data_IF_571205609576
#
_entry.id   IF_571205609576
#
_cell.length_a   1.000
_cell.length_b   1.000
_cell.length_c   1.000
_cell.angle_alpha   90.00
_cell.angle_beta   90.00
_cell.angle_gamma   90.00
#
_symmetry.space_group_name_H-M   'P 1'
#
loop_
_entity.id
_entity.type
_entity.pdbx_description
1 polymer ?
#
# COMPACT_ATOMS: atom_id res chain seq x y z
N UNK A 1 8.91 25.60 0.67
CA UNK A 1 7.73 25.58 -0.48
C UNK A 1 6.64 24.40 0.04
N UNK A 2 5.63 24.40 0.44
CA UNK A 2 4.76 23.19 1.47
C UNK A 2 4.28 22.56 -0.06
N UNK A 3 4.24 20.89 0.25
CA UNK A 3 3.73 20.06 -0.29
C UNK A 3 2.08 19.85 -0.34
N UNK A 4 1.12 20.34 -1.13
CA UNK A 4 0.06 20.01 -0.39
C UNK A 4 -0.85 18.32 -0.72
N UNK A 5 -1.78 18.07 0.67
CA UNK A 5 -2.50 17.05 0.07
C UNK A 5 -3.47 16.98 -1.30
N UNK A 6 -3.39 16.20 -1.74
CA UNK A 6 -4.23 16.13 -3.33
C UNK A 6 -5.26 16.15 -2.65
N UNK A 7 -7.03 16.48 -3.04
CA UNK A 7 -8.17 16.38 -2.34
C UNK A 7 -8.74 14.76 -3.05
N UNK A 8 -8.94 14.12 -1.59
CA UNK A 8 -9.39 12.95 -2.06
C UNK A 8 -10.20 12.80 -2.97
N UNK A 9 -11.47 13.70 -3.04
CA UNK A 9 -12.68 13.50 -3.92
C UNK A 9 -12.42 13.37 -5.82
N UNK A 10 -11.52 14.13 -6.06
CA UNK A 10 -10.73 14.22 -7.44
C UNK A 10 -10.03 13.19 -7.79
N UNK A 11 -9.20 12.34 -6.83
CA UNK A 11 -8.73 11.16 -7.04
C UNK A 11 -9.28 9.73 -6.92
N UNK A 12 -10.16 9.80 -5.90
CA UNK A 12 -11.78 8.48 -6.44
C UNK A 12 -12.33 8.59 -7.32
N UNK A 13 -12.27 9.89 -8.18
CA UNK A 13 -13.40 9.96 -9.52
C UNK A 13 -12.37 9.47 -10.53
N UNK A 14 -11.04 10.31 -10.92
CA UNK A 14 -10.16 9.90 -11.59
C UNK A 14 -9.98 8.45 -11.24
N UNK A 15 -9.37 8.04 -10.20
CA UNK A 15 -9.02 6.44 -10.17
C UNK A 15 -10.06 5.69 -10.63
N UNK A 16 -11.81 5.86 -9.90
CA UNK A 16 -13.00 5.03 -10.81
C UNK A 16 -12.65 5.22 -12.10
N UNK A 17 -12.38 6.02 -12.95
CA UNK A 17 -12.59 6.30 -14.42
C UNK A 17 -11.31 5.67 -14.60
N UNK A 18 -10.43 5.58 -14.18
CA UNK A 18 -8.87 4.32 -14.80
C UNK A 18 -9.16 2.71 -14.67
N UNK A 19 -9.60 2.69 -13.01
CA UNK A 19 -10.11 1.14 -12.66
C UNK A 19 -11.22 1.40 -11.86
N UNK A 20 -11.58 0.79 -12.96
CA UNK A 20 -13.40 0.47 -11.94
C UNK A 20 -13.38 -0.62 -11.08
N UNK A 21 -14.47 -0.18 -10.17
CA UNK A 21 -14.66 -1.01 -8.85
C UNK A 21 -13.40 -1.32 -8.06
N UNK A 22 -11.91 -0.34 -7.83
CA UNK A 22 -11.25 -0.44 -7.07
C UNK A 22 -11.17 0.16 -6.02
N UNK A 23 -12.22 1.49 -6.07
CA UNK A 23 -12.55 2.38 -5.17
C UNK A 23 -13.42 1.65 -4.21
N UNK A 24 -12.86 2.00 -2.70
CA UNK A 24 -14.23 1.58 -1.53
C UNK A 24 -14.94 2.81 -1.58
N UNK A 25 -14.24 3.60 -0.42
CA UNK A 25 -14.38 4.69 -0.08
C UNK A 25 -13.10 5.97 0.08
N UNK A 26 -13.72 7.14 0.16
CA UNK A 26 -13.07 8.17 1.19
C UNK A 26 -13.30 8.72 2.10
N UNK A 27 -12.43 9.10 3.02
CA UNK A 27 -12.36 9.34 4.14
C UNK A 27 -11.19 10.10 4.58
N UNK A 28 -11.33 11.60 4.95
CA UNK A 28 -10.41 12.79 5.29
C UNK A 28 -9.33 12.73 4.24
N UNK A 29 -9.45 13.14 2.84
CA UNK A 29 -8.39 12.78 2.02
C UNK A 29 -7.64 11.65 1.91
N UNK A 30 -7.68 10.33 2.11
CA UNK A 30 -7.21 9.11 2.30
C UNK A 30 -8.51 8.36 1.52
N UNK A 31 -7.97 7.47 0.46
CA UNK A 31 -8.47 7.10 -0.61
C UNK A 31 -8.19 5.34 0.08
N UNK A 32 -9.48 4.80 0.26
CA UNK A 32 -9.56 3.16 0.38
C UNK A 32 -10.20 2.48 -0.70
N UNK A 33 -9.22 1.71 -1.46
CA UNK A 33 -9.23 0.56 -2.15
C UNK A 33 -9.45 -0.81 -2.08
N UNK A 34 -9.65 -1.35 -2.82
CA UNK A 34 -9.83 -2.83 -2.74
C UNK A 34 -8.58 -3.48 -2.30
N UNK A 35 -7.98 -4.64 -1.72
CA UNK A 35 -6.65 -5.11 -1.55
C UNK A 35 -5.90 -5.86 -3.09
N UNK A 36 -6.78 -6.71 -3.84
CA UNK A 36 -6.61 -7.41 -5.37
C UNK A 36 -6.12 -6.28 -5.86
N UNK A 37 -6.43 -5.05 -5.99
CA UNK A 37 -6.89 -3.84 -7.12
C UNK A 37 -5.81 -2.97 -6.58
N UNK A 38 -4.87 -3.24 -5.46
CA UNK A 38 -3.75 -1.93 -5.23
C UNK A 38 -2.75 -1.89 -6.24
N UNK A 39 -1.99 -2.71 -6.75
CA UNK A 39 -1.19 -2.97 -8.13
C UNK A 39 -1.65 -2.05 -9.19
N UNK A 40 -3.16 -2.49 -9.69
CA UNK A 40 -3.21 -1.76 -11.08
C UNK A 40 -3.51 -0.16 -10.64
N UNK A 41 -4.50 -0.05 -9.23
CA UNK A 41 -4.58 1.68 -8.67
C UNK A 41 -3.23 2.28 -8.70
N UNK A 42 -2.11 1.56 -8.17
CA UNK A 42 -0.86 2.42 -8.02
C UNK A 42 -0.08 2.29 -9.42
N UNK A 43 -0.46 2.07 -10.31
CA UNK A 43 -0.16 1.34 -11.76
C UNK A 43 -0.69 2.96 -12.73
N UNK A 44 -1.87 3.10 -12.26
CA UNK A 44 -2.54 4.10 -13.10
C UNK A 44 -2.39 5.47 -12.53
N UNK A 45 -1.95 5.55 -11.20
CA UNK A 45 -1.58 6.72 -10.05
C UNK A 45 -0.33 6.93 -10.75
N UNK A 46 0.45 6.46 -10.82
CA UNK A 46 1.98 6.71 -12.20
C UNK A 46 1.73 6.88 -12.70
N UNK A 47 0.91 5.89 -13.51
CA UNK A 47 1.03 6.19 -15.18
C UNK A 47 0.11 7.98 -15.92
N UNK A 48 -0.94 8.50 -15.07
CA UNK A 48 -1.83 9.43 -15.27
C UNK A 48 -0.99 10.41 -15.01
N UNK A 49 -0.59 11.45 -16.24
CA UNK A 49 -0.24 12.48 -16.24
C UNK A 49 -0.84 13.55 -15.73
N UNK A 50 -2.02 13.40 -14.89
CA UNK A 50 -2.70 14.18 -14.06
C UNK A 50 -2.17 14.31 -12.61
N UNK A 51 -1.75 12.95 -12.19
CA UNK A 51 -1.77 12.71 -11.16
C UNK A 51 -0.17 12.57 -10.79
N UNK A 52 0.80 12.28 -11.78
CA UNK A 52 2.01 11.21 -11.22
C UNK A 52 2.92 11.50 -10.77
N UNK A 53 2.44 10.04 -10.28
CA UNK A 53 3.37 10.13 -8.42
C UNK A 53 4.17 8.90 -8.54
N UNK A 54 5.51 9.44 -8.60
CA UNK A 54 6.66 9.20 -8.69
C UNK A 54 7.26 8.79 -7.56
N UNK A 55 7.05 9.09 -6.55
CA UNK A 55 8.03 9.18 -5.53
C UNK A 55 7.02 8.58 -4.50
N UNK A 56 7.30 7.11 -3.84
CA UNK A 56 6.74 6.12 -2.71
C UNK A 56 7.68 6.47 -1.37
N UNK A 57 7.13 6.80 -0.76
CA UNK A 57 7.34 7.84 0.56
C UNK A 57 7.57 6.42 1.74
N UNK A 58 6.61 5.58 2.02
CA UNK A 58 6.76 4.69 3.11
C UNK A 58 5.29 3.53 2.68
N UNK A 59 5.30 2.53 2.49
CA UNK A 59 4.52 1.43 2.82
C UNK A 59 4.24 0.55 4.42
N UNK A 60 3.43 1.03 5.17
CA UNK A 60 3.60 0.80 6.28
C UNK A 60 2.03 -0.28 6.30
N UNK A 61 2.53 -1.34 7.44
CA UNK A 61 1.17 -2.20 7.85
C UNK A 61 0.71 -1.94 9.44
N UNK A 62 -0.68 -2.12 9.50
CA UNK A 62 -1.43 -1.52 10.70
C UNK A 62 -2.38 -2.58 10.68
N UNK A 63 -2.17 -3.47 12.18
CA UNK A 63 -2.81 -4.62 12.65
C UNK A 63 -4.23 -4.81 13.49
N UNK A 64 -5.17 -4.48 13.07
CA UNK A 64 -6.17 -4.46 13.87
C UNK A 64 -6.78 -5.88 14.46
N UNK A 65 -7.58 -6.10 15.72
CA UNK A 65 -8.17 -7.26 16.18
C UNK A 65 -8.71 -8.16 14.91
N UNK A 66 -9.55 -7.31 14.00
CA UNK A 66 -10.17 -8.02 12.94
C UNK A 66 -9.57 -7.99 11.60
N UNK A 67 -9.00 -7.40 11.51
CA UNK A 67 -8.27 -6.91 10.44
C UNK A 67 -7.04 -6.19 9.94
N UNK A 68 -6.34 -6.71 8.40
CA UNK A 68 -5.08 -5.55 8.46
C UNK A 68 -5.50 -4.17 7.60
N UNK A 69 -4.63 -3.43 8.20
CA UNK A 69 -4.60 -2.69 6.73
C UNK A 69 -3.37 -2.11 6.36
N UNK A 70 -2.78 -1.94 5.04
CA UNK A 70 -1.67 -1.32 4.76
C UNK A 70 -1.89 -0.07 3.65
N UNK A 71 -1.50 1.23 4.74
CA UNK A 71 -1.30 2.44 4.13
C UNK A 71 0.10 2.50 3.26
N UNK A 72 0.02 3.64 2.28
CA UNK A 72 0.72 3.66 1.26
C UNK A 72 0.60 4.94 0.83
N UNK A 73 1.99 5.98 1.40
CA UNK A 73 2.45 7.12 1.28
C UNK A 73 2.85 7.49 0.14
N UNK A 74 2.08 8.19 -1.05
CA UNK A 74 3.01 8.85 -2.20
C UNK A 74 2.82 10.21 -2.23
N UNK A 75 3.91 10.14 -3.24
CA UNK A 75 4.36 11.98 -3.27
C UNK A 75 4.19 11.92 -5.02
N UNK A 76 3.92 13.33 -5.63
CA UNK A 76 3.93 13.60 -6.86
C UNK A 76 5.31 14.49 -6.68
N UNK A 77 6.61 14.53 -7.22
CA UNK A 77 7.48 15.39 -7.13
C UNK A 77 7.27 16.82 -8.03
N UNK A 78 6.87 15.81 -8.91
CA UNK A 78 6.49 17.47 -10.33
C UNK A 78 5.38 17.73 -9.80
N UNK A 79 4.24 17.31 -9.55
CA UNK A 79 2.55 18.47 -9.12
C UNK A 79 3.32 18.72 -7.57
N UNK A 80 3.73 18.28 -6.27
CA UNK A 80 4.46 18.72 -5.16
C UNK A 80 2.78 18.27 -4.43
N UNK A 81 2.43 17.33 -4.58
CA UNK A 81 1.12 17.02 -3.91
C UNK A 81 0.87 15.31 -3.30
N UNK A 82 0.58 15.04 -2.12
CA UNK A 82 0.40 14.02 -1.69
C UNK A 82 -0.85 13.21 -1.34
N UNK A 83 -0.61 11.89 -1.82
CA UNK A 83 -1.77 10.98 -1.11
C UNK A 83 -1.60 9.83 -0.75
N UNK A 84 -2.71 9.72 0.41
CA UNK A 84 -2.74 8.32 1.07
C UNK A 84 -3.56 7.34 0.44
N UNK A 85 -3.02 6.39 0.13
CA UNK A 85 -4.00 4.59 -0.02
C UNK A 85 -4.19 3.82 0.69
N UNK A 86 -4.92 3.74 1.18
CA UNK A 86 -5.49 2.09 2.32
C UNK A 86 -5.95 1.17 1.72
N UNK A 87 -4.96 0.38 1.90
CA UNK A 87 -6.02 -1.17 1.65
C UNK A 87 -5.96 -2.05 2.74
N UNK A 88 -7.59 -2.43 2.78
CA UNK A 88 -7.92 -3.17 4.13
C UNK A 88 -8.11 -4.35 3.43
N UNK A 89 -7.67 -5.95 4.33
CA UNK A 89 -7.22 -6.83 4.61
C UNK A 89 -8.53 -7.59 5.46
N UNK A 90 -9.64 -7.94 5.43
CA UNK A 90 -10.50 -8.82 6.34
C UNK A 90 -9.76 -10.45 6.85
N UNK A 91 -9.84 -10.47 7.44
CA UNK A 91 -9.07 -12.09 7.96
C UNK A 91 -7.76 -12.38 8.10
N UNK A 92 -7.71 -13.02 8.97
CA UNK A 92 -6.12 -13.41 9.64
C UNK A 92 -5.36 -14.53 8.74
N UNK A 93 -5.86 -15.06 8.09
CA UNK A 93 -5.33 -16.42 7.59
C UNK A 93 -4.77 -16.27 6.29
N UNK A 94 -5.45 -15.71 5.22
CA UNK A 94 -4.92 -15.38 3.85
C UNK A 94 -4.87 -13.99 3.51
N UNK A 95 -3.48 -13.16 4.18
CA UNK A 95 -3.19 -11.86 3.93
C UNK A 95 -2.33 -11.73 2.39
N UNK A 96 -3.00 -11.40 1.64
CA UNK A 96 -2.55 -11.53 0.17
C UNK A 96 -2.58 -10.52 -0.39
N UNK A 97 -0.89 -9.74 -0.65
CA UNK A 97 -1.67 -8.33 -1.56
C UNK A 97 -0.71 -8.37 -2.56
N UNK A 98 -0.89 -7.93 -3.71
CA UNK A 98 -0.23 -7.66 -5.04
C UNK A 98 0.64 -6.72 -4.39
N UNK A 99 2.16 -6.98 -5.42
CA UNK A 99 3.73 -6.31 -5.30
C UNK A 99 3.52 -5.03 -5.84
N UNK A 100 3.78 -3.71 -5.55
CA UNK A 100 4.04 -2.33 -6.22
C UNK A 100 5.70 -2.17 -6.47
N UNK A 101 6.35 -3.60 -6.33
CA UNK A 101 7.75 -3.18 -6.82
C UNK A 101 8.51 -3.03 -7.72
N UNK A 102 7.62 -3.25 -8.67
CA UNK A 102 7.44 -3.19 -10.36
C UNK A 102 7.48 -1.67 -10.53
N UNK A 103 6.07 -0.86 -9.97
CA UNK A 103 6.54 0.59 -10.24
C UNK A 103 7.05 0.99 -9.32
N UNK A 104 7.58 1.73 -7.65
CA UNK A 104 8.69 1.85 -7.28
C UNK A 104 9.37 1.15 -6.66
N UNK A 105 10.90 0.84 -7.16
CA UNK A 105 12.15 0.19 -6.43
C UNK A 105 12.38 -0.06 -4.94
N UNK A 106 11.76 1.30 -4.54
CA UNK A 106 11.73 1.77 -3.29
C UNK A 106 10.75 0.67 -2.12
N UNK A 107 9.77 -0.07 -3.10
CA UNK A 107 8.97 -0.92 -2.11
C UNK A 107 9.65 -2.42 -2.11
N UNK A 108 10.63 -2.35 -2.09
CA UNK A 108 11.71 -3.92 -2.18
C UNK A 108 11.84 -4.81 -0.40
N UNK A 109 12.76 -3.14 0.04
CA UNK A 109 12.38 -3.69 1.86
C UNK A 109 11.25 -3.37 2.28
N UNK A 110 10.29 -2.33 1.74
CA UNK A 110 9.35 -2.08 2.54
C UNK A 110 7.85 -3.04 2.69
N UNK A 111 8.19 -4.00 1.50
CA UNK A 111 7.15 -5.14 1.38
C UNK A 111 7.51 -6.38 2.21
N UNK A 112 9.00 -6.12 2.45
CA UNK A 112 10.02 -7.45 2.67
C UNK A 112 9.38 -7.46 4.90
N UNK A 113 9.55 -5.81 4.85
CA UNK A 113 9.42 -5.87 5.99
C UNK A 113 8.02 -6.16 6.96
N UNK A 114 7.07 -5.70 6.31
CA UNK A 114 6.23 -5.88 6.33
C UNK A 114 5.56 -7.94 6.42
N UNK A 115 5.85 -8.49 5.51
CA UNK A 115 6.28 -9.52 5.17
C UNK A 115 6.72 -10.42 6.84
N UNK A 116 7.71 -9.84 6.96
CA UNK A 116 8.47 -10.50 7.78
C UNK A 116 7.94 -10.63 9.32
N UNK A 117 7.47 -8.80 9.84
CA UNK A 117 7.13 -8.73 10.95
C UNK A 117 5.59 -9.01 11.03
N UNK A 118 4.78 -8.60 9.96
CA UNK A 118 3.12 -8.55 10.13
C UNK A 118 2.65 -9.64 9.38
N UNK A 119 3.41 -10.52 8.67
CA UNK A 119 3.41 -11.94 7.99
C UNK A 119 2.17 -11.36 6.54
N UNK A 120 2.23 -10.45 6.23
CA UNK A 120 1.16 -10.29 4.71
C UNK A 120 2.20 -10.32 3.47
N UNK A 121 1.65 -11.33 2.54
CA UNK A 121 2.45 -11.57 1.72
C UNK A 121 2.17 -11.26 0.50
N UNK A 122 3.59 -10.51 -0.34
CA UNK A 122 3.31 -9.92 -1.64
C UNK A 122 3.41 -10.82 -2.82
N UNK A 123 2.26 -10.98 -3.48
CA UNK A 123 2.28 -11.91 -5.33
C UNK A 123 2.94 -10.80 -6.14
N UNK A 124 4.16 -11.09 -6.67
CA UNK A 124 4.83 -10.82 -7.50
C UNK A 124 5.79 -10.13 -7.18
N UNK A 125 6.49 -10.04 -6.24
CA UNK A 125 7.49 -9.78 -5.27
C UNK A 125 8.47 -10.72 -5.44
N UNK A 126 9.97 -10.33 -5.99
CA UNK A 126 11.20 -10.99 -6.60
C UNK A 126 11.58 -11.84 -5.39
N UNK A 127 11.71 -11.61 -4.79
CA UNK A 127 12.70 -12.00 -3.17
C UNK A 127 12.37 -11.59 -1.83
N UNK A 128 10.64 -12.26 -1.45
CA UNK A 128 10.55 -12.21 -0.57
C UNK A 128 10.79 -12.69 0.71
N UNK A 129 12.16 -12.49 1.69
CA UNK A 129 12.78 -12.89 2.61
C UNK A 129 12.80 -12.24 3.63
N UNK A 130 13.05 -12.51 4.38
CA UNK A 130 13.14 -12.31 5.56
C UNK A 130 14.58 -10.78 5.72
N UNK A 131 14.17 -9.93 7.00
CA UNK A 131 15.46 -9.03 6.69
C UNK A 131 15.39 -8.16 7.93
N UNK A 132 14.48 -8.21 9.14
CA UNK A 132 14.82 -8.13 10.41
C UNK A 132 14.77 -9.14 11.10
N UNK A 133 14.13 -10.49 10.84
CA UNK A 133 14.64 -11.51 12.03
C UNK A 133 15.26 -12.65 11.34
N UNK A 134 15.94 -13.29 12.14
CA UNK A 134 16.48 -14.11 11.60
C UNK A 134 16.28 -15.39 11.73
N UNK A 135 16.91 -16.48 10.25
CA UNK A 135 16.32 -17.36 9.60
C UNK A 135 15.95 -18.58 10.67
N UNK A 136 14.40 -18.55 11.01
CA UNK A 136 14.08 -19.48 11.57
C UNK A 136 13.10 -18.85 12.60
N UNK A 137 12.93 -17.71 12.90
CA UNK A 137 11.77 -17.22 14.07
C UNK A 137 10.57 -17.79 13.32
N UNK A 138 9.58 -17.97 14.49
CA UNK A 138 8.45 -18.65 14.42
C UNK A 138 7.62 -17.36 14.83
N UNK A 139 6.76 -17.11 13.40
CA UNK A 139 5.25 -16.11 14.03
C UNK A 139 5.97 -14.79 13.09
N UNK A 140 5.30 -13.52 13.91
CA UNK A 140 5.52 -12.33 13.78
C UNK A 140 5.39 -10.98 14.36
N UNK A 141 6.32 -11.10 14.92
CA UNK A 141 6.03 -9.94 16.26
C UNK A 141 5.62 -8.73 16.53
N UNK A 142 5.01 -8.35 15.09
CA UNK A 142 4.21 -6.82 15.55
C UNK A 142 2.95 -7.18 15.29
N UNK A 143 2.64 -8.15 15.43
CA UNK A 143 1.30 -8.63 14.96
C UNK A 143 0.91 -8.98 16.59
N UNK A 144 -0.47 -8.44 16.85
CA UNK A 144 -0.86 -8.28 18.23
C UNK A 144 -1.31 -9.47 19.10
N UNK A 145 -1.13 -10.29 18.18
CA UNK A 145 -1.66 -12.32 18.54
C UNK A 145 0.07 -13.01 19.52
N UNK A 146 0.62 -12.02 18.65
CA UNK A 146 2.11 -12.63 19.30
C UNK A 146 2.37 -13.09 20.92
N UNK A 147 2.74 -14.30 20.92
CA UNK A 147 2.31 -14.28 22.94
C UNK A 147 3.87 -14.77 22.80
#
# INVERSE_FOLDING_TARGET
>A
MAVQPSSGSELAEKVGAGVPNSVDRVEDGVLWVKALRIADVAAFMKSDAGLDFNFLNSISAVDYINHFEVVYHLTSLNKRHTAIVKARLDGREALTLPSVYHLWRGADFQEREIWDLMGISFSGHPNLKRIMLWEGFEGHPLRKDYL
#
